data_IF_434166498234
#
_entry.id   IF_434166498234
#
_cell.length_a   1.000
_cell.length_b   1.000
_cell.length_c   1.000
_cell.angle_alpha   90.00
_cell.angle_beta   90.00
_cell.angle_gamma   90.00
#
_symmetry.space_group_name_H-M   'P 1'
#
loop_
_entity.id
_entity.type
_entity.pdbx_description
1 polymer ?
2 non-polymer ?
3 non-polymer ?
4 non-polymer ?
5 non-polymer ?
6 water ?
#
# COMPACT_ATOMS: atom_id res chain seq x y z
N UNK A 1 -24.43 24.73 -8.72
CA UNK A 1 -25.31 24.93 -7.51
C UNK A 1 -24.58 24.46 -6.24
N UNK A 2 -24.00 23.26 -6.31
CA UNK A 2 -23.33 22.65 -5.16
C UNK A 2 -22.07 23.36 -4.67
N UNK A 3 -21.33 24.02 -5.58
CA UNK A 3 -20.07 24.73 -5.25
C UNK A 3 -20.14 26.26 -5.47
N UNK A 4 -21.34 26.79 -5.58
CA UNK A 4 -21.58 28.23 -5.61
C UNK A 4 -22.08 28.69 -4.23
N UNK A 5 -21.47 29.75 -3.73
CA UNK A 5 -21.81 30.30 -2.42
C UNK A 5 -23.09 31.17 -2.53
N UNK A 6 -24.12 30.76 -1.81
CA UNK A 6 -25.32 31.56 -1.63
C UNK A 6 -25.21 32.49 -0.41
N UNK A 7 -24.68 31.99 0.70
CA UNK A 7 -24.36 32.83 1.87
C UNK A 7 -23.13 32.31 2.62
N UNK A 8 -22.38 33.22 3.23
CA UNK A 8 -21.26 32.89 4.11
C UNK A 8 -21.38 33.76 5.32
N UNK A 9 -21.25 33.21 6.51
CA UNK A 9 -21.25 34.07 7.69
C UNK A 9 -20.43 33.50 8.83
N UNK A 10 -20.01 34.38 9.74
CA UNK A 10 -19.28 33.95 10.91
C UNK A 10 -20.28 33.68 12.04
N UNK A 11 -20.09 32.55 12.73
CA UNK A 11 -21.01 32.04 13.76
C UNK A 11 -20.25 31.57 14.98
N UNK A 12 -20.98 31.35 16.06
CA UNK A 12 -20.45 30.73 17.27
C UNK A 12 -19.32 31.58 17.83
N UNK A 13 -19.64 32.83 18.12
CA UNK A 13 -18.65 33.79 18.58
C UNK A 13 -17.60 34.07 17.53
N UNK A 14 -17.98 33.93 16.25
CA UNK A 14 -17.08 34.10 15.10
C UNK A 14 -15.96 33.01 14.97
N UNK A 15 -16.12 31.89 15.69
CA UNK A 15 -15.16 30.78 15.67
C UNK A 15 -15.39 29.77 14.55
N UNK A 16 -16.48 29.92 13.82
CA UNK A 16 -16.84 29.05 12.73
C UNK A 16 -17.29 29.92 11.57
N UNK A 17 -17.04 29.45 10.35
CA UNK A 17 -17.67 30.04 9.17
C UNK A 17 -18.66 29.01 8.65
N UNK A 18 -19.88 29.46 8.38
CA UNK A 18 -20.86 28.61 7.72
C UNK A 18 -21.08 29.09 6.29
N UNK A 19 -21.00 28.15 5.35
CA UNK A 19 -21.36 28.40 3.96
C UNK A 19 -22.66 27.68 3.66
N UNK A 20 -23.61 28.43 3.12
CA UNK A 20 -24.81 27.87 2.53
C UNK A 20 -24.55 27.85 1.01
N UNK A 21 -24.56 26.67 0.40
CA UNK A 21 -24.32 26.52 -1.02
C UNK A 21 -25.65 26.67 -1.77
N UNK A 22 -25.57 26.86 -3.07
CA UNK A 22 -26.79 27.11 -3.83
C UNK A 22 -27.70 25.89 -3.93
N UNK A 23 -27.22 24.73 -3.53
CA UNK A 23 -28.11 23.56 -3.36
C UNK A 23 -28.76 23.49 -1.98
N UNK A 24 -28.53 24.49 -1.14
CA UNK A 24 -29.14 24.58 0.19
C UNK A 24 -28.43 23.72 1.27
N UNK A 25 -27.45 22.93 0.89
CA UNK A 25 -26.56 22.28 1.87
C UNK A 25 -25.69 23.30 2.57
N UNK A 26 -25.32 23.02 3.82
CA UNK A 26 -24.47 23.93 4.58
C UNK A 26 -23.14 23.23 4.87
N UNK A 27 -22.05 24.00 4.93
CA UNK A 27 -20.73 23.46 5.33
C UNK A 27 -20.18 24.37 6.43
N UNK A 28 -19.39 23.79 7.35
CA UNK A 28 -18.84 24.52 8.47
C UNK A 28 -17.30 24.39 8.47
N UNK A 29 -16.62 25.50 8.77
CA UNK A 29 -15.18 25.60 8.72
C UNK A 29 -14.71 26.34 9.94
N UNK A 30 -13.92 25.66 10.81
CA UNK A 30 -13.45 26.34 12.00
C UNK A 30 -12.53 27.48 11.64
N UNK A 31 -12.64 28.60 12.34
CA UNK A 31 -11.81 29.75 12.07
C UNK A 31 -10.31 29.44 12.16
N UNK A 32 -9.90 28.66 13.16
CA UNK A 32 -8.48 28.35 13.36
C UNK A 32 -7.93 27.57 12.16
N UNK A 33 -8.71 26.67 11.62
CA UNK A 33 -8.36 25.94 10.39
C UNK A 33 -8.25 26.87 9.19
N UNK A 34 -9.19 27.78 9.03
CA UNK A 34 -9.07 28.78 7.95
C UNK A 34 -7.80 29.59 8.06
N UNK A 35 -7.52 30.13 9.24
CA UNK A 35 -6.31 30.91 9.43
C UNK A 35 -5.05 30.09 9.14
N UNK A 36 -5.02 28.86 9.66
CA UNK A 36 -3.88 27.94 9.47
C UNK A 36 -3.63 27.68 7.98
N UNK A 37 -4.70 27.76 7.19
CA UNK A 37 -4.64 27.39 5.77
C UNK A 37 -4.81 28.57 4.82
N UNK A 38 -4.48 29.76 5.32
CA UNK A 38 -4.42 30.94 4.47
C UNK A 38 -3.50 30.70 3.29
N UNK A 39 -3.99 30.89 2.05
CA UNK A 39 -3.14 30.62 0.89
C UNK A 39 -2.31 31.80 0.43
N UNK A 40 -2.29 32.91 1.18
CA UNK A 40 -1.50 34.04 0.73
C UNK A 40 0.01 33.70 0.70
N UNK A 41 0.78 34.54 0.02
CA UNK A 41 2.21 34.27 -0.11
C UNK A 41 3.03 34.37 1.19
N UNK A 42 2.53 35.08 2.20
CA UNK A 42 3.18 35.03 3.50
C UNK A 42 3.02 33.67 4.21
N UNK A 43 1.86 33.06 4.02
CA UNK A 43 1.47 31.87 4.75
C UNK A 43 1.76 30.61 4.01
N UNK A 44 1.91 30.70 2.70
CA UNK A 44 1.90 29.51 1.87
C UNK A 44 2.86 29.69 0.72
N UNK A 45 3.75 28.70 0.52
CA UNK A 45 4.73 28.78 -0.56
C UNK A 45 4.19 28.06 -1.78
N UNK A 46 3.70 28.82 -2.76
CA UNK A 46 3.05 28.19 -3.92
C UNK A 46 3.94 27.23 -4.71
N UNK A 47 5.22 27.56 -4.86
CA UNK A 47 6.11 26.70 -5.67
C UNK A 47 6.24 25.30 -5.02
N UNK A 48 6.18 25.25 -3.69
CA UNK A 48 6.28 24.00 -2.96
C UNK A 48 4.91 23.35 -2.62
N UNK A 49 3.82 24.08 -2.84
CA UNK A 49 2.50 23.76 -2.28
C UNK A 49 2.57 23.35 -0.82
N UNK A 50 3.15 24.25 -0.02
CA UNK A 50 3.44 23.95 1.37
C UNK A 50 3.20 25.14 2.27
N UNK A 51 2.92 24.84 3.52
CA UNK A 51 2.60 25.85 4.50
C UNK A 51 3.90 26.45 5.02
N UNK A 52 3.97 27.78 4.95
CA UNK A 52 5.07 28.54 5.61
C UNK A 52 4.69 28.97 7.02
N UNK A 53 3.41 29.22 7.25
CA UNK A 53 2.91 29.64 8.56
C UNK A 53 3.34 28.65 9.64
N UNK A 54 3.92 29.17 10.70
CA UNK A 54 4.34 28.34 11.82
C UNK A 54 3.18 28.14 12.80
N UNK A 55 3.18 27.02 13.51
CA UNK A 55 2.24 26.79 14.59
C UNK A 55 2.33 27.95 15.59
N UNK A 56 3.55 28.44 15.78
CA UNK A 56 3.81 29.54 16.73
C UNK A 56 3.05 30.82 16.33
N UNK A 57 2.71 30.95 15.05
CA UNK A 57 1.98 32.14 14.58
C UNK A 57 0.47 32.01 14.68
N UNK A 58 -0.03 30.82 15.01
CA UNK A 58 -1.43 30.54 14.98
C UNK A 58 -2.10 30.76 16.34
N UNK A 59 -3.07 31.68 16.40
CA UNK A 59 -3.84 31.90 17.63
C UNK A 59 -4.94 30.86 17.64
N UNK A 60 -4.83 29.85 18.51
CA UNK A 60 -5.83 28.77 18.49
C UNK A 60 -7.22 29.20 18.98
N UNK A 61 -7.33 30.38 19.59
CA UNK A 61 -8.62 30.95 20.01
C UNK A 61 -9.14 32.01 19.02
N UNK A 62 -8.55 32.04 17.83
CA UNK A 62 -8.89 33.03 16.82
C UNK A 62 -10.35 32.96 16.40
N UNK A 63 -10.91 34.13 16.16
CA UNK A 63 -12.18 34.25 15.47
C UNK A 63 -12.08 35.18 14.27
N UNK A 64 -13.06 35.08 13.39
CA UNK A 64 -13.13 35.89 12.18
C UNK A 64 -13.50 37.33 12.57
N UNK A 65 -12.75 38.31 12.10
CA UNK A 65 -13.09 39.72 12.42
C UNK A 65 -14.12 40.27 11.44
N UNK A 66 -13.94 39.97 10.16
CA UNK A 66 -14.88 40.45 9.13
C UNK A 66 -14.87 39.46 8.01
N UNK A 67 -16.01 39.34 7.33
CA UNK A 67 -16.14 38.49 6.18
C UNK A 67 -17.07 39.11 5.13
N UNK A 68 -16.64 39.10 3.87
CA UNK A 68 -17.54 39.32 2.74
C UNK A 68 -17.34 38.17 1.77
N UNK A 69 -18.25 38.04 0.81
CA UNK A 69 -18.20 36.94 -0.13
C UNK A 69 -18.90 37.29 -1.42
N UNK A 70 -18.59 36.54 -2.46
CA UNK A 70 -19.35 36.56 -3.67
C UNK A 70 -19.63 35.10 -3.98
N UNK A 71 -20.13 34.82 -5.17
CA UNK A 71 -20.47 33.44 -5.52
C UNK A 71 -19.30 32.43 -5.52
N UNK A 72 -18.06 32.90 -5.71
CA UNK A 72 -16.93 31.99 -5.89
C UNK A 72 -15.82 32.14 -4.85
N UNK A 73 -15.93 33.10 -3.93
CA UNK A 73 -14.84 33.40 -3.00
C UNK A 73 -15.32 34.00 -1.71
N UNK A 74 -14.57 33.75 -0.64
CA UNK A 74 -14.80 34.46 0.62
C UNK A 74 -13.55 35.27 0.94
N UNK A 75 -13.76 36.44 1.53
CA UNK A 75 -12.70 37.38 1.83
C UNK A 75 -12.77 37.69 3.32
N UNK A 76 -11.72 37.34 4.08
CA UNK A 76 -11.74 37.42 5.55
C UNK A 76 -10.68 38.33 6.08
N UNK A 77 -11.06 39.16 7.03
CA UNK A 77 -10.12 39.88 7.89
C UNK A 77 -10.02 39.23 9.26
N UNK A 78 -8.79 39.15 9.75
CA UNK A 78 -8.50 38.59 11.06
C UNK A 78 -8.23 39.68 12.10
N UNK A 79 -8.34 39.36 13.40
CA UNK A 79 -8.16 40.38 14.46
C UNK A 79 -6.87 41.17 14.42
N UNK A 80 -5.79 40.54 13.98
CA UNK A 80 -4.51 41.23 13.83
C UNK A 80 -4.34 41.90 12.46
N UNK A 81 -5.41 42.02 11.68
CA UNK A 81 -5.41 42.67 10.35
C UNK A 81 -4.84 41.82 9.23
N UNK A 82 -4.41 40.58 9.52
CA UNK A 82 -4.13 39.66 8.40
C UNK A 82 -5.39 39.49 7.56
N UNK A 83 -5.20 39.16 6.28
CA UNK A 83 -6.27 39.13 5.32
C UNK A 83 -6.15 37.89 4.47
N UNK A 84 -7.24 37.15 4.29
CA UNK A 84 -7.24 35.89 3.54
C UNK A 84 -8.35 35.79 2.52
N UNK A 85 -8.08 35.11 1.40
CA UNK A 85 -9.10 34.75 0.42
C UNK A 85 -9.15 33.26 0.21
N UNK A 86 -10.37 32.72 0.21
CA UNK A 86 -10.58 31.29 -0.05
C UNK A 86 -11.54 31.08 -1.22
N UNK A 87 -11.20 30.14 -2.11
CA UNK A 87 -12.02 29.83 -3.26
C UNK A 87 -13.10 28.84 -2.87
N UNK A 88 -14.28 29.03 -3.45
CA UNK A 88 -15.41 28.15 -3.19
C UNK A 88 -15.15 26.67 -3.47
N UNK A 89 -14.52 26.36 -4.60
CA UNK A 89 -14.29 24.96 -4.97
C UNK A 89 -13.33 24.28 -3.98
N UNK A 90 -12.30 25.01 -3.57
CA UNK A 90 -11.31 24.56 -2.58
C UNK A 90 -12.00 24.28 -1.24
N UNK A 91 -12.82 25.23 -0.78
CA UNK A 91 -13.65 25.01 0.43
C UNK A 91 -14.56 23.77 0.31
N UNK A 92 -15.27 23.65 -0.80
CA UNK A 92 -16.26 22.57 -1.00
C UNK A 92 -15.60 21.19 -0.86
N UNK A 93 -14.45 21.04 -1.49
CA UNK A 93 -13.68 19.80 -1.45
C UNK A 93 -13.31 19.40 0.00
N UNK A 94 -12.99 20.40 0.83
CA UNK A 94 -12.48 20.20 2.18
C UNK A 94 -13.52 20.26 3.29
N UNK A 95 -14.81 20.25 2.90
CA UNK A 95 -15.95 20.27 3.79
C UNK A 95 -15.76 19.19 4.89
N UNK A 96 -16.02 19.55 6.12
CA UNK A 96 -15.79 18.65 7.25
C UNK A 96 -16.91 17.64 7.49
N UNK A 97 -17.96 17.67 6.66
CA UNK A 97 -18.96 16.60 6.72
C UNK A 97 -18.34 15.21 6.48
N UNK A 98 -18.91 14.22 7.15
CA UNK A 98 -18.40 12.85 7.03
C UNK A 98 -18.40 12.37 5.58
N UNK A 99 -19.47 12.69 4.85
CA UNK A 99 -19.60 12.29 3.44
C UNK A 99 -18.52 12.93 2.60
N UNK A 100 -18.29 14.22 2.78
CA UNK A 100 -17.28 14.90 1.99
C UNK A 100 -15.87 14.40 2.33
N UNK A 101 -15.58 14.21 3.61
CA UNK A 101 -14.23 13.74 4.02
C UNK A 101 -13.97 12.34 3.47
N UNK A 102 -14.99 11.49 3.52
CA UNK A 102 -14.87 10.10 3.07
C UNK A 102 -14.66 10.03 1.56
N UNK A 103 -15.41 10.83 0.80
CA UNK A 103 -15.19 10.88 -0.63
C UNK A 103 -13.75 11.25 -1.00
N UNK A 104 -13.25 12.28 -0.32
CA UNK A 104 -11.94 12.74 -0.62
C UNK A 104 -10.88 11.70 -0.25
N UNK A 105 -11.03 11.06 0.90
CA UNK A 105 -10.11 9.99 1.31
C UNK A 105 -10.08 8.87 0.27
N UNK A 106 -11.25 8.53 -0.28
CA UNK A 106 -11.31 7.53 -1.35
C UNK A 106 -10.51 7.95 -2.57
N UNK A 107 -10.59 9.24 -2.91
CA UNK A 107 -9.84 9.79 -4.04
C UNK A 107 -8.34 9.76 -3.77
N UNK A 108 -7.93 9.97 -2.53
CA UNK A 108 -6.51 10.01 -2.20
C UNK A 108 -5.89 8.60 -2.07
N UNK A 109 -6.64 7.64 -1.54
CA UNK A 109 -6.01 6.35 -1.14
C UNK A 109 -6.53 5.09 -1.83
N UNK A 110 -7.52 5.23 -2.72
CA UNK A 110 -8.01 4.14 -3.57
C UNK A 110 -8.29 2.87 -2.73
N UNK A 111 -9.21 2.95 -1.75
CA UNK A 111 -9.43 1.83 -0.84
C UNK A 111 -10.22 0.66 -1.41
N UNK A 112 -10.86 0.82 -2.56
CA UNK A 112 -11.64 -0.26 -3.19
C UNK A 112 -10.81 -1.56 -3.23
N UNK A 113 -11.36 -2.60 -2.64
CA UNK A 113 -10.71 -3.88 -2.54
C UNK A 113 -11.64 -4.99 -3.05
N UNK A 114 -11.15 -5.86 -3.94
CA UNK A 114 -11.92 -7.02 -4.34
C UNK A 114 -11.23 -8.28 -3.83
N UNK A 115 -11.86 -8.94 -2.87
CA UNK A 115 -11.33 -10.18 -2.26
C UNK A 115 -11.51 -11.32 -3.24
N UNK A 116 -10.63 -12.31 -3.20
CA UNK A 116 -10.75 -13.44 -4.10
C UNK A 116 -10.22 -14.72 -3.46
N UNK A 117 -10.68 -15.84 -4.02
CA UNK A 117 -10.17 -17.17 -3.70
C UNK A 117 -9.77 -17.90 -4.98
N UNK A 118 -10.06 -19.19 -5.05
CA UNK A 118 -9.52 -20.01 -6.13
C UNK A 118 -10.16 -19.68 -7.49
N UNK A 119 -11.23 -18.89 -7.48
CA UNK A 119 -11.93 -18.48 -8.70
C UNK A 119 -11.26 -17.32 -9.43
N UNK A 120 -10.24 -16.73 -8.81
CA UNK A 120 -9.55 -15.57 -9.39
C UNK A 120 -9.27 -15.76 -10.88
N UNK A 121 -9.56 -14.72 -11.65
CA UNK A 121 -9.13 -14.59 -13.03
C UNK A 121 -7.94 -13.65 -12.97
N UNK A 122 -6.75 -14.16 -13.24
CA UNK A 122 -5.52 -13.41 -13.04
C UNK A 122 -5.47 -12.21 -13.98
N UNK A 123 -5.52 -10.98 -13.41
CA UNK A 123 -5.52 -9.84 -14.31
C UNK A 123 -4.23 -9.77 -15.09
N UNK A 124 -4.34 -9.51 -16.40
CA UNK A 124 -3.24 -9.66 -17.28
C UNK A 124 -3.24 -8.52 -18.29
N UNK A 125 -2.06 -7.95 -18.46
CA UNK A 125 -1.80 -6.86 -19.40
C UNK A 125 -0.50 -7.14 -20.12
N UNK A 126 -0.30 -6.43 -21.23
CA UNK A 126 0.91 -6.49 -22.00
C UNK A 126 2.00 -5.57 -21.42
N UNK A 127 3.21 -6.10 -21.33
CA UNK A 127 4.35 -5.41 -20.73
C UNK A 127 4.72 -4.11 -21.44
N UNK A 128 4.94 -4.20 -22.75
CA UNK A 128 5.32 -3.01 -23.51
C UNK A 128 4.23 -1.91 -23.54
N UNK A 129 2.97 -2.33 -23.60
CA UNK A 129 1.85 -1.40 -23.51
C UNK A 129 1.89 -0.61 -22.22
N UNK A 130 2.15 -1.30 -21.11
CA UNK A 130 2.21 -0.62 -19.81
C UNK A 130 3.37 0.39 -19.79
N UNK A 131 4.50 0.05 -20.38
CA UNK A 131 5.63 1.00 -20.41
C UNK A 131 5.31 2.20 -21.32
N UNK A 132 4.57 1.96 -22.38
CA UNK A 132 4.34 2.99 -23.41
C UNK A 132 3.14 3.90 -23.13
N UNK A 133 2.01 3.33 -22.69
CA UNK A 133 0.74 4.05 -22.61
C UNK A 133 0.27 4.29 -21.20
N UNK A 134 -0.07 5.54 -20.86
CA UNK A 134 -0.56 5.86 -19.54
C UNK A 134 -1.85 5.15 -19.22
N UNK A 135 -2.69 4.91 -20.22
CA UNK A 135 -3.95 4.23 -20.03
C UNK A 135 -3.68 2.80 -19.48
N UNK A 136 -2.67 2.16 -20.03
CA UNK A 136 -2.33 0.79 -19.64
C UNK A 136 -1.60 0.75 -18.29
N UNK A 137 -0.70 1.70 -18.05
CA UNK A 137 -0.04 1.78 -16.75
C UNK A 137 -1.03 2.12 -15.64
N UNK A 138 -2.04 2.93 -15.94
CA UNK A 138 -3.09 3.23 -14.97
C UNK A 138 -3.90 2.00 -14.62
N UNK A 139 -4.27 1.21 -15.63
CA UNK A 139 -5.01 -0.02 -15.38
C UNK A 139 -4.15 -0.98 -14.55
N UNK A 140 -2.86 -1.03 -14.88
CA UNK A 140 -1.89 -1.84 -14.13
C UNK A 140 -1.91 -1.51 -12.62
N UNK A 141 -1.59 -0.27 -12.26
CA UNK A 141 -1.49 0.09 -10.83
C UNK A 141 -2.84 0.12 -10.10
N UNK A 142 -3.92 0.48 -10.80
CA UNK A 142 -5.22 0.51 -10.16
C UNK A 142 -5.65 -0.91 -9.86
N UNK A 143 -5.38 -1.84 -10.77
CA UNK A 143 -5.75 -3.22 -10.55
C UNK A 143 -4.87 -3.89 -9.48
N UNK A 144 -3.59 -3.57 -9.50
CA UNK A 144 -2.63 -3.96 -8.48
C UNK A 144 -3.14 -3.56 -7.10
N UNK A 145 -3.62 -2.31 -6.95
CA UNK A 145 -4.16 -1.83 -5.68
C UNK A 145 -5.44 -2.56 -5.27
N UNK A 146 -6.36 -2.70 -6.21
CA UNK A 146 -7.69 -3.26 -5.95
C UNK A 146 -7.69 -4.78 -5.72
N UNK A 147 -7.03 -5.49 -6.61
CA UNK A 147 -7.05 -6.95 -6.63
C UNK A 147 -5.82 -7.52 -5.90
N UNK A 148 -4.69 -6.84 -6.01
CA UNK A 148 -3.47 -7.26 -5.31
C UNK A 148 -2.43 -7.93 -6.18
N UNK A 149 -2.77 -8.18 -7.44
CA UNK A 149 -1.84 -8.79 -8.37
C UNK A 149 -2.24 -8.52 -9.82
N UNK A 150 -1.22 -8.28 -10.65
CA UNK A 150 -1.35 -8.18 -12.10
C UNK A 150 -0.21 -8.93 -12.74
N UNK A 151 -0.53 -9.74 -13.75
CA UNK A 151 0.49 -10.39 -14.54
C UNK A 151 0.73 -9.53 -15.78
N UNK A 152 1.99 -9.29 -16.11
CA UNK A 152 2.33 -8.65 -17.38
C UNK A 152 3.00 -9.67 -18.28
N UNK A 153 2.46 -9.85 -19.48
CA UNK A 153 2.99 -10.81 -20.44
C UNK A 153 3.75 -10.10 -21.56
N UNK A 154 4.63 -10.84 -22.24
CA UNK A 154 5.33 -10.27 -23.40
C UNK A 154 6.54 -9.43 -23.07
N UNK A 155 7.13 -9.59 -21.89
CA UNK A 155 8.44 -9.02 -21.61
C UNK A 155 9.51 -9.90 -22.28
N UNK A 156 10.75 -9.45 -22.32
CA UNK A 156 11.81 -10.27 -22.89
C UNK A 156 12.18 -11.43 -21.94
N UNK A 157 13.12 -12.25 -22.36
CA UNK A 157 13.63 -13.31 -21.50
C UNK A 157 15.05 -13.00 -21.02
N UNK A 158 15.33 -11.72 -20.78
CA UNK A 158 16.64 -11.28 -20.35
C UNK A 158 16.46 -10.39 -19.13
N UNK A 159 17.50 -10.29 -18.29
CA UNK A 159 17.51 -9.33 -17.17
C UNK A 159 17.23 -7.91 -17.61
N UNK A 160 16.76 -7.08 -16.68
CA UNK A 160 16.55 -5.67 -16.94
C UNK A 160 15.11 -5.27 -17.11
N UNK A 161 14.18 -6.24 -17.15
CA UNK A 161 12.77 -5.89 -17.35
C UNK A 161 12.12 -5.30 -16.07
N UNK A 162 12.44 -5.84 -14.89
CA UNK A 162 11.88 -5.25 -13.69
C UNK A 162 12.34 -3.81 -13.46
N UNK A 163 13.59 -3.53 -13.82
CA UNK A 163 14.16 -2.20 -13.73
C UNK A 163 13.40 -1.18 -14.60
N UNK A 164 12.92 -1.62 -15.77
CA UNK A 164 12.02 -0.79 -16.60
C UNK A 164 10.72 -0.45 -15.88
N UNK A 165 10.14 -1.45 -15.23
CA UNK A 165 8.90 -1.24 -14.52
C UNK A 165 9.17 -0.33 -13.33
N UNK A 166 10.33 -0.51 -12.70
CA UNK A 166 10.81 0.37 -11.64
C UNK A 166 10.80 1.85 -12.01
N UNK A 167 11.35 2.15 -13.19
CA UNK A 167 11.41 3.51 -13.70
C UNK A 167 10.02 3.99 -14.04
N UNK A 168 9.19 3.13 -14.61
CA UNK A 168 7.81 3.50 -14.88
C UNK A 168 7.06 3.93 -13.59
N UNK A 169 7.29 3.21 -12.49
CA UNK A 169 6.70 3.56 -11.20
C UNK A 169 7.40 4.81 -10.67
N UNK A 170 8.71 4.76 -10.62
CA UNK A 170 9.50 5.85 -10.07
C UNK A 170 10.91 5.38 -9.80
N UNK A 171 11.04 4.60 -8.74
CA UNK A 171 12.27 3.91 -8.42
C UNK A 171 11.93 2.69 -7.57
N UNK A 172 12.86 1.75 -7.57
CA UNK A 172 12.74 0.48 -6.82
C UNK A 172 13.29 0.64 -5.39
N UNK A 173 12.99 -0.34 -4.54
CA UNK A 173 13.34 -0.26 -3.12
C UNK A 173 14.57 -1.14 -2.87
N UNK A 174 15.71 -0.50 -2.64
CA UNK A 174 16.95 -1.23 -2.32
C UNK A 174 16.91 -1.93 -0.98
N UNK A 175 17.34 -3.20 -0.97
CA UNK A 175 17.51 -3.96 0.28
C UNK A 175 18.89 -4.63 0.27
N UNK A 176 19.19 -5.36 1.34
CA UNK A 176 20.42 -6.11 1.43
C UNK A 176 20.61 -7.16 0.31
N UNK A 177 19.55 -7.54 -0.38
CA UNK A 177 19.65 -8.49 -1.49
C UNK A 177 19.88 -7.85 -2.85
N UNK A 178 19.99 -6.51 -2.88
CA UNK A 178 20.34 -5.76 -4.09
C UNK A 178 19.21 -4.87 -4.59
N UNK A 179 19.53 -4.09 -5.59
CA UNK A 179 18.54 -3.28 -6.30
C UNK A 179 17.57 -4.22 -7.00
N UNK A 180 18.08 -5.24 -7.67
CA UNK A 180 17.28 -6.38 -8.14
C UNK A 180 18.04 -7.60 -7.71
N UNK A 181 17.43 -8.78 -7.84
CA UNK A 181 18.05 -10.01 -7.34
C UNK A 181 17.59 -11.19 -8.17
N UNK A 182 18.40 -12.23 -8.15
CA UNK A 182 18.22 -13.37 -9.04
C UNK A 182 17.78 -14.58 -8.23
N UNK A 183 16.58 -15.08 -8.50
CA UNK A 183 16.05 -16.25 -7.84
C UNK A 183 16.46 -17.46 -8.68
N UNK A 184 17.44 -18.18 -8.16
CA UNK A 184 18.08 -19.31 -8.82
C UNK A 184 18.62 -20.15 -7.72
N UNK A 185 18.85 -21.43 -7.99
CA UNK A 185 19.55 -22.29 -7.06
C UNK A 185 21.02 -21.86 -6.93
N UNK A 186 21.48 -21.62 -5.71
CA UNK A 186 22.85 -21.15 -5.50
C UNK A 186 23.61 -21.99 -4.49
N UNK A 187 24.90 -22.20 -4.75
CA UNK A 187 25.78 -22.92 -3.83
C UNK A 187 25.94 -22.05 -2.59
N UNK A 188 25.93 -22.66 -1.40
CA UNK A 188 26.00 -21.92 -0.14
C UNK A 188 24.95 -20.82 -0.06
N UNK A 189 23.73 -21.16 -0.43
CA UNK A 189 22.60 -20.21 -0.45
C UNK A 189 22.42 -19.47 0.86
N UNK A 190 22.28 -18.15 0.73
CA UNK A 190 22.10 -17.28 1.86
C UNK A 190 20.63 -17.09 2.22
N UNK A 191 19.75 -17.79 1.50
CA UNK A 191 18.31 -17.64 1.67
C UNK A 191 17.65 -18.86 1.06
N UNK A 192 16.59 -19.38 1.68
CA UNK A 192 15.93 -20.58 1.12
C UNK A 192 15.34 -20.36 -0.27
N UNK A 193 15.03 -19.11 -0.60
CA UNK A 193 14.52 -18.83 -1.91
C UNK A 193 15.53 -19.17 -3.02
N UNK A 194 16.82 -19.16 -2.70
CA UNK A 194 17.90 -19.42 -3.67
C UNK A 194 18.33 -20.91 -3.64
N UNK A 195 17.34 -21.78 -3.52
CA UNK A 195 17.51 -23.23 -3.56
C UNK A 195 16.41 -23.75 -4.47
N UNK A 196 16.37 -25.06 -4.69
CA UNK A 196 15.27 -25.68 -5.42
C UNK A 196 14.07 -26.07 -4.53
N UNK A 197 14.10 -25.72 -3.26
CA UNK A 197 13.09 -26.17 -2.32
C UNK A 197 11.74 -25.50 -2.55
N UNK A 198 10.71 -26.12 -1.99
CA UNK A 198 9.38 -25.54 -1.94
C UNK A 198 9.42 -24.29 -1.06
N UNK A 199 8.71 -23.24 -1.45
CA UNK A 199 8.44 -22.14 -0.55
C UNK A 199 6.96 -22.22 -0.22
N UNK A 200 6.65 -22.38 1.06
CA UNK A 200 5.27 -22.35 1.53
C UNK A 200 4.80 -20.90 1.46
N UNK A 201 3.51 -20.68 1.69
CA UNK A 201 2.97 -19.33 1.66
C UNK A 201 3.73 -18.43 2.61
N UNK A 202 4.21 -17.32 2.05
CA UNK A 202 4.88 -16.31 2.88
C UNK A 202 4.69 -14.93 2.28
N UNK A 203 4.98 -13.90 3.08
CA UNK A 203 5.25 -12.59 2.60
C UNK A 203 6.77 -12.37 2.61
N UNK A 204 7.26 -11.50 1.74
CA UNK A 204 8.69 -11.28 1.65
C UNK A 204 9.11 -10.25 2.69
N UNK A 205 10.21 -10.57 3.35
CA UNK A 205 10.99 -9.65 4.15
C UNK A 205 10.34 -9.14 5.44
N UNK A 206 9.67 -10.02 6.20
CA UNK A 206 9.25 -9.60 7.54
C UNK A 206 10.41 -9.31 8.50
N UNK A 207 11.61 -9.71 8.14
CA UNK A 207 12.78 -9.34 8.92
C UNK A 207 13.02 -7.81 8.93
N UNK A 208 12.40 -7.08 8.01
CA UNK A 208 12.37 -5.60 8.07
C UNK A 208 11.14 -5.07 8.82
N UNK A 209 11.30 -3.99 9.57
CA UNK A 209 10.18 -3.38 10.24
C UNK A 209 9.19 -2.79 9.22
N UNK A 210 9.66 -2.46 8.02
CA UNK A 210 8.78 -1.95 6.94
C UNK A 210 8.97 -2.83 5.72
N UNK A 211 8.26 -3.98 5.68
CA UNK A 211 8.47 -4.88 4.55
C UNK A 211 8.07 -4.21 3.23
N UNK A 212 8.72 -4.62 2.12
CA UNK A 212 8.35 -4.14 0.79
C UNK A 212 6.85 -4.20 0.56
N UNK A 213 6.27 -3.09 0.08
CA UNK A 213 4.85 -3.09 -0.24
C UNK A 213 4.47 -3.86 -1.47
N UNK A 214 5.30 -3.77 -2.50
CA UNK A 214 5.03 -4.33 -3.81
C UNK A 214 6.23 -5.15 -4.26
N UNK A 215 5.97 -6.33 -4.80
CA UNK A 215 7.02 -7.17 -5.30
C UNK A 215 6.83 -7.39 -6.78
N UNK A 216 7.93 -7.43 -7.50
CA UNK A 216 7.96 -7.77 -8.93
C UNK A 216 8.77 -9.02 -9.15
N UNK A 217 8.24 -9.98 -9.91
CA UNK A 217 9.00 -11.16 -10.27
C UNK A 217 8.90 -11.41 -11.76
N UNK A 218 10.04 -11.46 -12.42
CA UNK A 218 10.09 -11.67 -13.87
C UNK A 218 10.70 -13.02 -14.18
N UNK A 219 10.00 -13.83 -14.96
CA UNK A 219 10.49 -15.15 -15.36
C UNK A 219 11.40 -15.02 -16.58
N UNK A 220 12.67 -15.29 -16.37
CA UNK A 220 13.66 -15.33 -17.41
C UNK A 220 13.74 -16.76 -17.97
N UNK A 221 13.91 -17.73 -17.08
CA UNK A 221 13.95 -19.15 -17.39
C UNK A 221 13.02 -19.91 -16.46
N UNK A 222 12.23 -20.82 -17.01
CA UNK A 222 11.39 -21.73 -16.23
C UNK A 222 11.75 -23.19 -16.46
N UNK A 223 11.50 -24.01 -15.43
CA UNK A 223 11.80 -25.44 -15.47
C UNK A 223 10.51 -26.23 -15.67
N UNK A 224 10.58 -27.36 -16.38
CA UNK A 224 9.42 -28.23 -16.48
C UNK A 224 9.25 -29.17 -15.25
N UNK A 225 10.27 -29.22 -14.37
CA UNK A 225 10.29 -30.16 -13.25
C UNK A 225 9.52 -29.72 -12.00
N UNK A 226 8.97 -28.52 -12.02
CA UNK A 226 8.18 -28.02 -10.88
C UNK A 226 8.20 -26.49 -10.95
N UNK A 227 8.19 -25.84 -9.80
CA UNK A 227 8.33 -24.36 -9.76
C UNK A 227 7.10 -23.56 -10.13
N UNK A 228 5.93 -24.18 -10.08
CA UNK A 228 4.67 -23.47 -10.19
C UNK A 228 4.53 -22.45 -9.05
N UNK A 229 3.76 -21.41 -9.33
CA UNK A 229 3.48 -20.35 -8.39
C UNK A 229 2.13 -20.56 -7.71
N UNK A 230 2.03 -20.09 -6.48
CA UNK A 230 0.78 -20.12 -5.75
C UNK A 230 0.64 -18.83 -4.98
N UNK A 231 -0.60 -18.34 -4.93
CA UNK A 231 -0.94 -17.12 -4.24
C UNK A 231 -2.24 -17.32 -3.49
N UNK A 232 -2.43 -16.51 -2.47
CA UNK A 232 -3.64 -16.51 -1.67
C UNK A 232 -3.87 -15.05 -1.24
N UNK A 233 -5.14 -14.69 -1.08
CA UNK A 233 -5.52 -13.36 -0.66
C UNK A 233 -5.56 -13.34 0.88
N UNK A 234 -4.51 -12.79 1.48
CA UNK A 234 -4.35 -12.81 2.94
C UNK A 234 -5.45 -12.08 3.68
N UNK A 235 -6.00 -11.00 3.08
CA UNK A 235 -7.09 -10.30 3.72
C UNK A 235 -8.35 -11.17 3.74
N UNK A 236 -8.61 -11.89 2.66
CA UNK A 236 -9.71 -12.85 2.61
C UNK A 236 -9.51 -13.96 3.63
N UNK A 237 -8.29 -14.52 3.68
CA UNK A 237 -8.01 -15.56 4.64
C UNK A 237 -8.20 -15.08 6.07
N UNK A 238 -7.74 -13.86 6.39
CA UNK A 238 -7.88 -13.36 7.76
C UNK A 238 -9.36 -13.23 8.16
N UNK A 239 -10.18 -12.78 7.22
CA UNK A 239 -11.61 -12.62 7.47
C UNK A 239 -12.21 -13.99 7.81
N UNK A 240 -11.85 -15.00 7.03
CA UNK A 240 -12.31 -16.37 7.26
C UNK A 240 -11.87 -16.90 8.63
N UNK A 241 -10.61 -16.64 8.98
CA UNK A 241 -10.06 -17.08 10.27
C UNK A 241 -10.79 -16.42 11.44
N UNK A 242 -11.00 -15.10 11.37
CA UNK A 242 -11.76 -14.41 12.39
C UNK A 242 -13.15 -15.06 12.65
N UNK A 243 -13.80 -15.50 11.58
CA UNK A 243 -15.08 -16.20 11.69
C UNK A 243 -14.94 -17.63 12.25
N UNK A 244 -14.06 -18.44 11.67
CA UNK A 244 -13.92 -19.83 12.10
C UNK A 244 -13.27 -20.02 13.47
N UNK A 245 -12.27 -19.18 13.77
CA UNK A 245 -11.53 -19.31 15.01
C UNK A 245 -11.12 -17.97 15.54
N UNK A 246 -12.04 -17.29 16.23
CA UNK A 246 -11.73 -15.99 16.77
C UNK A 246 -10.54 -16.01 17.70
N UNK A 247 -10.36 -17.09 18.47
CA UNK A 247 -9.20 -17.16 19.36
C UNK A 247 -7.87 -17.23 18.59
N UNK A 248 -7.82 -18.04 17.55
CA UNK A 248 -6.64 -18.06 16.69
C UNK A 248 -6.34 -16.68 16.10
N UNK A 249 -7.39 -15.97 15.69
CA UNK A 249 -7.23 -14.62 15.13
C UNK A 249 -6.72 -13.63 16.16
N UNK A 250 -7.28 -13.69 17.36
CA UNK A 250 -6.83 -12.85 18.46
C UNK A 250 -5.33 -13.05 18.75
N UNK A 251 -4.90 -14.31 18.83
CA UNK A 251 -3.50 -14.63 19.12
C UNK A 251 -2.58 -14.09 18.01
N UNK A 252 -2.91 -14.38 16.76
CA UNK A 252 -2.02 -13.97 15.68
C UNK A 252 -2.01 -12.46 15.45
N UNK A 253 -3.10 -11.80 15.83
CA UNK A 253 -3.20 -10.36 15.73
C UNK A 253 -2.68 -9.58 16.93
N UNK A 254 -2.20 -10.28 17.97
CA UNK A 254 -1.68 -9.63 19.15
C UNK A 254 -0.27 -10.09 19.60
N UNK A 255 0.24 -11.17 19.03
CA UNK A 255 1.49 -11.76 19.49
C UNK A 255 2.65 -11.26 18.64
N UNK A 256 3.61 -10.62 19.27
CA UNK A 256 4.83 -10.24 18.58
C UNK A 256 5.79 -11.45 18.38
N UNK A 257 6.05 -11.73 17.10
CA UNK A 257 6.91 -12.76 16.60
C UNK A 257 8.22 -12.12 16.12
N UNK A 258 9.34 -12.72 16.49
CA UNK A 258 10.66 -12.25 16.08
C UNK A 258 11.06 -12.88 14.75
N UNK A 259 11.59 -12.06 13.83
CA UNK A 259 12.15 -12.51 12.55
C UNK A 259 13.62 -12.07 12.46
N UNK A 260 14.39 -12.84 11.71
CA UNK A 260 15.84 -12.73 11.64
C UNK A 260 16.38 -12.99 10.24
N UNK A 261 17.43 -12.30 9.86
CA UNK A 261 18.13 -12.62 8.62
C UNK A 261 19.58 -12.20 8.79
N UNK A 262 20.49 -13.15 8.66
CA UNK A 262 21.90 -12.89 8.89
C UNK A 262 22.66 -13.50 7.73
N UNK A 263 23.60 -12.75 7.18
CA UNK A 263 24.36 -13.22 6.03
C UNK A 263 24.99 -12.11 5.26
N UNK A 264 25.32 -12.40 4.00
CA UNK A 264 26.03 -11.48 3.14
C UNK A 264 25.47 -11.57 1.76
N UNK A 265 25.13 -10.42 1.19
CA UNK A 265 24.74 -10.35 -0.21
C UNK A 265 25.20 -9.00 -0.77
N UNK A 266 24.29 -8.05 -0.99
CA UNK A 266 24.70 -6.70 -1.43
C UNK A 266 25.65 -6.07 -0.43
N UNK A 267 25.38 -6.33 0.84
CA UNK A 267 26.21 -5.90 1.93
C UNK A 267 26.16 -7.02 2.96
N UNK A 268 26.99 -6.95 3.97
CA UNK A 268 26.89 -7.90 5.10
C UNK A 268 25.79 -7.43 6.05
N UNK A 269 24.98 -8.36 6.55
CA UNK A 269 23.82 -7.98 7.35
C UNK A 269 23.52 -8.89 8.54
N UNK A 270 22.94 -8.29 9.56
CA UNK A 270 22.41 -8.98 10.73
C UNK A 270 21.14 -8.27 11.16
N UNK A 271 20.03 -8.77 10.63
CA UNK A 271 18.73 -8.08 10.69
C UNK A 271 17.76 -8.77 11.68
N UNK A 272 17.09 -7.99 12.53
CA UNK A 272 16.13 -8.53 13.49
C UNK A 272 14.92 -7.64 13.53
N UNK A 273 13.74 -8.25 13.62
CA UNK A 273 12.52 -7.49 13.80
C UNK A 273 11.52 -8.22 14.69
N UNK A 274 10.47 -7.49 15.04
CA UNK A 274 9.29 -8.06 15.68
C UNK A 274 8.06 -7.60 14.93
N UNK A 275 7.11 -8.51 14.66
CA UNK A 275 5.85 -8.18 14.02
C UNK A 275 4.75 -9.04 14.58
N UNK A 276 3.54 -8.52 14.55
CA UNK A 276 2.36 -9.35 14.67
C UNK A 276 2.04 -9.93 13.28
N UNK A 277 1.83 -11.24 13.20
CA UNK A 277 1.63 -11.86 11.89
C UNK A 277 0.42 -11.26 11.16
N UNK A 278 -0.65 -11.03 11.90
CA UNK A 278 -1.82 -10.31 11.39
C UNK A 278 -1.82 -8.94 12.01
N UNK A 279 -1.55 -7.94 11.19
CA UNK A 279 -1.36 -6.61 11.72
C UNK A 279 -2.59 -5.79 11.44
N UNK A 280 -3.19 -5.25 12.51
CA UNK A 280 -4.47 -4.53 12.43
C UNK A 280 -4.24 -3.06 12.60
N UNK A 281 -5.06 -2.23 11.95
CA UNK A 281 -5.02 -0.80 12.25
C UNK A 281 -5.81 -0.48 13.54
N UNK A 282 -5.88 0.80 13.90
CA UNK A 282 -6.54 1.24 15.13
C UNK A 282 -8.07 0.97 15.10
N UNK A 283 -8.64 0.68 13.95
CA UNK A 283 -10.06 0.26 13.88
C UNK A 283 -10.25 -1.25 13.78
N UNK A 284 -9.19 -2.05 13.99
CA UNK A 284 -9.33 -3.51 13.88
C UNK A 284 -9.34 -4.11 12.47
N UNK A 285 -9.06 -3.31 11.43
CA UNK A 285 -9.01 -3.82 10.08
C UNK A 285 -7.61 -4.34 9.77
N UNK A 286 -7.53 -5.45 9.06
CA UNK A 286 -6.21 -5.97 8.68
C UNK A 286 -5.59 -5.10 7.61
N UNK A 287 -4.38 -4.62 7.88
CA UNK A 287 -3.64 -3.84 6.94
C UNK A 287 -2.37 -4.48 6.42
N UNK A 288 -1.83 -5.47 7.14
CA UNK A 288 -0.66 -6.18 6.65
C UNK A 288 -0.55 -7.53 7.32
N UNK A 289 -0.07 -8.47 6.51
CA UNK A 289 0.37 -9.78 6.98
C UNK A 289 1.88 -9.78 6.97
N UNK A 290 2.48 -10.28 8.06
CA UNK A 290 3.95 -10.32 8.21
C UNK A 290 4.34 -11.75 8.56
N UNK A 291 4.66 -12.56 7.55
CA UNK A 291 4.91 -13.98 7.82
C UNK A 291 5.76 -14.65 6.76
N UNK A 292 6.96 -15.04 7.16
CA UNK A 292 7.79 -15.94 6.37
C UNK A 292 8.35 -16.97 7.34
N UNK A 293 7.96 -18.22 7.15
CA UNK A 293 8.35 -19.26 8.10
C UNK A 293 9.83 -19.55 8.08
N UNK A 294 10.50 -19.25 6.96
CA UNK A 294 11.96 -19.43 6.90
C UNK A 294 12.71 -18.47 7.81
N UNK A 295 12.22 -17.24 7.92
CA UNK A 295 12.96 -16.21 8.63
C UNK A 295 12.39 -15.90 10.00
N UNK A 296 11.31 -16.59 10.39
CA UNK A 296 10.88 -16.57 11.81
C UNK A 296 12.02 -17.11 12.70
N UNK A 297 12.42 -16.34 13.70
CA UNK A 297 13.60 -16.66 14.51
C UNK A 297 13.33 -17.89 15.38
N UNK A 298 14.41 -18.46 15.90
CA UNK A 298 14.35 -19.51 16.92
C UNK A 298 14.00 -18.84 18.26
N UNK A 299 14.45 -17.61 18.40
CA UNK A 299 14.09 -16.77 19.53
C UNK A 299 12.60 -16.51 19.45
N UNK A 300 11.88 -16.73 20.54
CA UNK A 300 10.46 -16.48 20.58
C UNK A 300 10.16 -15.84 21.92
N UNK A 301 9.85 -14.54 21.87
CA UNK A 301 9.79 -13.68 23.04
C UNK A 301 8.39 -13.66 23.63
N UNK A 302 7.98 -14.80 24.18
CA UNK A 302 6.66 -14.91 24.84
C UNK A 302 6.78 -15.86 26.05
N UNK A 303 5.90 -15.67 27.06
CA UNK A 303 5.90 -16.61 28.19
C UNK A 303 5.60 -18.03 27.70
N UNK A 304 6.15 -19.02 28.42
CA UNK A 304 6.09 -20.40 28.00
C UNK A 304 4.66 -20.91 27.65
N UNK A 305 3.70 -20.51 28.48
CA UNK A 305 2.31 -20.95 28.38
C UNK A 305 1.59 -20.44 27.11
N UNK A 306 2.14 -19.40 26.51
CA UNK A 306 1.60 -18.82 25.27
C UNK A 306 2.16 -19.48 24.02
N UNK A 307 3.18 -20.33 24.17
CA UNK A 307 3.88 -20.87 23.01
C UNK A 307 3.03 -21.87 22.21
N UNK A 308 2.52 -22.89 22.85
CA UNK A 308 1.81 -23.93 22.09
C UNK A 308 0.51 -23.37 21.48
N UNK A 309 -0.21 -22.50 22.21
CA UNK A 309 -1.38 -21.90 21.59
C UNK A 309 -1.05 -21.04 20.36
N UNK A 310 0.08 -20.32 20.38
CA UNK A 310 0.53 -19.63 19.20
C UNK A 310 0.70 -20.56 18.03
N UNK A 311 1.44 -21.66 18.22
CA UNK A 311 1.64 -22.61 17.12
C UNK A 311 0.33 -23.20 16.62
N UNK A 312 -0.56 -23.55 17.53
CA UNK A 312 -1.88 -24.02 17.13
C UNK A 312 -2.64 -23.01 16.27
N UNK A 313 -2.54 -21.73 16.63
CA UNK A 313 -3.16 -20.67 15.83
C UNK A 313 -2.52 -20.50 14.46
N UNK A 314 -1.19 -20.53 14.42
CA UNK A 314 -0.46 -20.44 13.16
C UNK A 314 -0.86 -21.57 12.23
N UNK A 315 -0.93 -22.79 12.78
CA UNK A 315 -1.34 -23.93 11.98
C UNK A 315 -2.73 -23.77 11.36
N UNK A 316 -3.69 -23.28 12.13
CA UNK A 316 -5.03 -23.03 11.60
C UNK A 316 -4.99 -22.02 10.44
N UNK A 317 -4.18 -20.97 10.60
CA UNK A 317 -4.04 -19.91 9.58
C UNK A 317 -3.45 -20.49 8.30
N UNK A 318 -2.39 -21.29 8.46
CA UNK A 318 -1.73 -21.91 7.31
C UNK A 318 -2.64 -22.94 6.64
N UNK A 319 -3.35 -23.74 7.40
CA UNK A 319 -4.33 -24.67 6.80
C UNK A 319 -5.42 -23.90 5.98
N UNK A 320 -5.86 -22.76 6.48
CA UNK A 320 -6.85 -21.96 5.71
C UNK A 320 -6.29 -21.48 4.36
N UNK A 321 -5.06 -20.99 4.40
CA UNK A 321 -4.36 -20.52 3.22
C UNK A 321 -4.25 -21.60 2.18
N UNK A 322 -4.02 -22.81 2.64
CA UNK A 322 -3.81 -23.94 1.78
C UNK A 322 -5.09 -24.56 1.26
N UNK A 323 -6.22 -24.13 1.77
CA UNK A 323 -7.48 -24.68 1.34
C UNK A 323 -7.73 -24.46 -0.14
N UNK A 324 -8.35 -25.45 -0.77
CA UNK A 324 -8.59 -25.42 -2.18
C UNK A 324 -9.52 -24.27 -2.58
N UNK A 325 -10.34 -23.76 -1.67
CA UNK A 325 -11.17 -22.61 -1.97
C UNK A 325 -10.39 -21.29 -1.91
N UNK A 326 -9.22 -21.28 -1.28
CA UNK A 326 -8.48 -20.04 -1.08
C UNK A 326 -7.35 -19.85 -2.09
N UNK A 327 -6.62 -20.90 -2.40
CA UNK A 327 -5.39 -20.72 -3.15
C UNK A 327 -5.64 -20.68 -4.63
N UNK A 328 -4.78 -19.94 -5.32
CA UNK A 328 -4.78 -19.90 -6.77
C UNK A 328 -3.38 -20.27 -7.28
N UNK A 329 -3.34 -21.25 -8.19
CA UNK A 329 -2.08 -21.77 -8.70
C UNK A 329 -1.97 -21.49 -10.20
N UNK A 330 -0.76 -21.21 -10.63
CA UNK A 330 -0.48 -20.87 -12.03
C UNK A 330 1.00 -21.05 -12.24
N UNK A 331 1.47 -21.00 -13.47
CA UNK A 331 2.87 -21.21 -13.72
C UNK A 331 3.37 -20.12 -14.63
N UNK A 332 4.49 -19.51 -14.24
CA UNK A 332 5.11 -18.47 -15.03
C UNK A 332 5.86 -19.07 -16.20
N UNK A 333 5.72 -18.43 -17.36
CA UNK A 333 6.58 -18.69 -18.50
C UNK A 333 7.55 -17.56 -18.72
N UNK A 334 8.64 -17.83 -19.47
CA UNK A 334 9.58 -16.76 -19.80
C UNK A 334 8.91 -15.57 -20.48
N UNK A 335 9.24 -14.38 -20.00
CA UNK A 335 8.58 -13.16 -20.46
C UNK A 335 7.43 -12.70 -19.59
N UNK A 336 6.96 -13.54 -18.67
CA UNK A 336 5.92 -13.12 -17.74
C UNK A 336 6.55 -12.34 -16.60
N UNK A 337 5.83 -11.31 -16.16
CA UNK A 337 6.18 -10.61 -14.94
C UNK A 337 4.96 -10.60 -14.05
N UNK A 338 5.09 -11.00 -12.78
CA UNK A 338 4.01 -10.78 -11.83
C UNK A 338 4.40 -9.64 -10.90
N UNK A 339 3.42 -8.79 -10.60
CA UNK A 339 3.55 -7.66 -9.71
C UNK A 339 2.43 -7.76 -8.67
N UNK A 340 2.77 -7.75 -7.38
CA UNK A 340 1.76 -7.98 -6.38
C UNK A 340 1.99 -7.27 -5.08
N UNK A 341 0.88 -7.15 -4.34
CA UNK A 341 0.83 -6.49 -3.02
C UNK A 341 1.40 -7.47 -2.00
N UNK A 342 2.62 -7.19 -1.57
CA UNK A 342 3.35 -8.06 -0.62
C UNK A 342 2.92 -7.85 0.84
N UNK A 343 2.04 -6.89 1.08
CA UNK A 343 1.38 -6.75 2.39
C UNK A 343 0.09 -7.56 2.51
N UNK A 344 -0.51 -7.90 1.41
CA UNK A 344 -1.84 -8.53 1.44
C UNK A 344 -1.77 -9.97 0.97
N UNK A 345 -1.10 -10.22 -0.14
CA UNK A 345 -1.02 -11.58 -0.64
C UNK A 345 0.07 -12.35 0.11
N UNK A 346 -0.09 -13.64 0.17
CA UNK A 346 1.05 -14.52 0.46
C UNK A 346 1.29 -15.33 -0.80
N UNK A 347 2.55 -15.65 -1.05
CA UNK A 347 2.92 -16.35 -2.26
C UNK A 347 3.84 -17.51 -1.93
N UNK A 348 3.92 -18.41 -2.89
CA UNK A 348 4.73 -19.60 -2.73
C UNK A 348 5.18 -20.15 -4.05
N UNK A 349 5.96 -21.20 -3.95
CA UNK A 349 6.47 -21.87 -5.11
C UNK A 349 6.63 -23.36 -4.83
N UNK A 350 6.31 -24.17 -5.83
CA UNK A 350 6.58 -25.60 -5.76
C UNK A 350 8.08 -25.94 -5.95
N UNK A 351 8.54 -26.97 -5.25
CA UNK A 351 9.92 -27.41 -5.41
C UNK A 351 10.14 -27.82 -6.86
N UNK A 352 11.38 -27.83 -7.26
CA UNK A 352 11.79 -28.34 -8.55
C UNK A 352 13.14 -29.06 -8.43
N UNK A 353 13.63 -29.65 -9.52
CA UNK A 353 14.82 -30.50 -9.45
C UNK A 353 16.09 -29.71 -9.65
N UNK A 354 17.08 -30.02 -8.83
CA UNK A 354 18.43 -29.47 -8.98
C UNK A 354 19.14 -30.12 -10.16
N UNK A 355 20.17 -29.46 -10.67
CA UNK A 355 21.00 -30.04 -11.73
C UNK A 355 22.23 -29.19 -11.94
N UNK A 356 23.01 -29.49 -12.97
CA UNK A 356 24.29 -28.84 -13.22
C UNK A 356 24.15 -27.48 -13.89
N UNK A 357 23.15 -27.33 -14.76
CA UNK A 357 22.92 -26.01 -15.34
C UNK A 357 21.77 -25.33 -14.63
N UNK A 358 21.65 -24.02 -14.83
CA UNK A 358 20.54 -23.28 -14.25
C UNK A 358 19.30 -23.60 -15.08
N UNK A 359 18.28 -24.18 -14.45
CA UNK A 359 17.06 -24.54 -15.17
C UNK A 359 15.96 -23.53 -14.95
N UNK A 360 16.15 -22.61 -14.00
CA UNK A 360 15.10 -21.72 -13.54
C UNK A 360 15.75 -20.46 -12.98
N UNK A 361 15.25 -19.33 -13.42
CA UNK A 361 15.82 -18.01 -13.12
C UNK A 361 14.68 -16.98 -13.19
N UNK A 362 14.39 -16.36 -12.04
CA UNK A 362 13.53 -15.18 -12.01
C UNK A 362 14.40 -14.00 -11.57
N UNK A 363 14.14 -12.82 -12.12
CA UNK A 363 14.66 -11.59 -11.56
C UNK A 363 13.53 -10.84 -10.82
N UNK A 364 13.85 -10.39 -9.61
CA UNK A 364 12.86 -9.76 -8.76
C UNK A 364 13.33 -8.42 -8.24
N UNK A 365 12.37 -7.67 -7.75
CA UNK A 365 12.65 -6.36 -7.08
C UNK A 365 11.47 -5.99 -6.23
N UNK A 366 11.64 -4.93 -5.44
CA UNK A 366 10.61 -4.42 -4.56
C UNK A 366 10.35 -2.95 -4.85
N UNK A 367 9.15 -2.51 -4.49
CA UNK A 367 8.83 -1.07 -4.50
C UNK A 367 8.05 -0.69 -3.27
N UNK A 368 8.18 0.57 -2.85
CA UNK A 368 7.44 1.05 -1.69
C UNK A 368 6.04 1.42 -2.13
N UNK A 369 5.03 1.03 -1.35
CA UNK A 369 3.63 1.37 -1.69
C UNK A 369 3.41 2.86 -1.88
N UNK A 370 4.15 3.68 -1.14
CA UNK A 370 3.96 5.13 -1.28
C UNK A 370 4.44 5.66 -2.64
N UNK A 371 5.48 5.03 -3.17
CA UNK A 371 6.04 5.34 -4.49
C UNK A 371 5.05 4.88 -5.56
N UNK A 372 4.46 3.70 -5.36
CA UNK A 372 3.45 3.17 -6.28
C UNK A 372 2.17 4.03 -6.28
N UNK A 373 1.72 4.40 -5.09
CA UNK A 373 0.50 5.19 -4.95
C UNK A 373 0.69 6.55 -5.58
N UNK A 374 1.87 7.15 -5.38
CA UNK A 374 2.20 8.44 -6.03
C UNK A 374 2.02 8.38 -7.56
N UNK A 375 2.59 7.38 -8.18
CA UNK A 375 2.42 7.17 -9.61
C UNK A 375 0.96 6.94 -10.00
N UNK A 376 0.25 6.17 -9.19
CA UNK A 376 -1.15 5.92 -9.42
C UNK A 376 -1.96 7.22 -9.42
N UNK A 377 -1.72 8.09 -8.43
CA UNK A 377 -2.38 9.40 -8.38
C UNK A 377 -2.08 10.23 -9.63
N UNK A 378 -0.81 10.26 -10.04
CA UNK A 378 -0.41 11.06 -11.23
C UNK A 378 -1.03 10.50 -12.51
N UNK A 379 -0.97 9.18 -12.66
CA UNK A 379 -1.57 8.55 -13.84
C UNK A 379 -3.06 8.81 -13.93
N UNK A 380 -3.79 8.72 -12.81
CA UNK A 380 -5.22 8.97 -12.84
C UNK A 380 -5.53 10.37 -13.36
N UNK A 381 -4.77 11.35 -12.86
CA UNK A 381 -4.92 12.74 -13.28
C UNK A 381 -4.68 12.87 -14.79
N UNK A 382 -3.59 12.30 -15.30
CA UNK A 382 -3.26 12.38 -16.73
C UNK A 382 -4.29 11.68 -17.62
N UNK A 383 -4.82 10.55 -17.15
CA UNK A 383 -5.80 9.79 -17.93
C UNK A 383 -7.20 10.42 -17.88
N UNK A 384 -7.56 11.04 -16.75
CA UNK A 384 -8.88 11.72 -16.59
C UNK A 384 -8.81 13.23 -16.84
X LIG B 1 10.96 -15.45 -3.23
X LIG B 1 9.86 -16.18 -3.86
X LIG B 1 9.02 -17.32 -5.84
X LIG B 1 9.52 -18.29 -6.90
X LIG B 1 12.06 -15.51 -3.84
X LIG B 1 10.73 -14.76 -2.16
X LIG B 1 8.77 -16.17 -3.31
X LIG B 1 8.68 -18.73 -7.69
X LIG B 1 10.10 -16.76 -5.03
X LIG B 1 10.72 -18.64 -6.91
X LIG C 1 12.78 -12.93 2.72
X LIG C 1 13.62 -12.68 -0.45
X LIG C 1 13.74 -13.73 2.82
X LIG C 1 12.82 -11.79 1.74
X LIG C 1 14.47 -12.83 -1.58
X LIG C 1 11.79 -12.98 3.47
X LIG C 1 13.96 -11.85 0.71
X LIG C 1 13.80 -13.56 -2.65
X LIG C 1 15.72 -13.55 -1.23
X LIG C 1 14.67 -11.55 -2.28
X LIG C 1 15.52 -10.59 -1.59
X LIG D 1 8.84 -14.66 -1.73
X LIG E 1 -1.89 34.60 4.90
X LIG F 1 28.40 -2.79 1.92
X LIG G 1 -17.39 25.39 -8.46
X LIG H 1 -7.44 44.09 2.11
X LIG H 1 -7.83 43.72 0.72
X LIG H 1 -9.33 43.47 0.63
X LIG H 1 -9.83 43.04 -0.77
X LIG H 1 -11.32 42.69 -0.73
X LIG H 1 -11.88 42.22 -2.06
X LIG H 1 -13.35 41.83 -1.96
X LIG H 1 -13.92 41.39 -3.27
#
# INVERSE_FOLDING_TARGET
>A
MACTIQKAEALDGAHLMQILWYDEEESLYPAVWLRDNCPCSDCYLDSAKARKLLVEALDVNIGIKGLIFDRKKVYITWPDEHYSEFQADWLKKRCFSKQARAKLQRELFFPECQYWGSELQLPTLDFEDVLRYDEHAYKWLSTLKKVGIVRLTGASDKPGEVSKLGKRMGFLYLTFYGHTWQVQDKIDANNVAYTTGKLSFHTDYPALHHPPGVQLLHCIKQTVTGGDSEIVDGFNVCQKLKKNNPQAFQILSSTFVDFTDIGVDYCDFSVQSKHKIIELDDKGQVVRINFNNATRDTIFDVPVERVQPFYAALKEFVDLMNSKESKFTFKMNPGDVITFDNWRLLHGRRSYEAGTEISRHLEGAYADWDVVMSRLRILRQRVENGN
>B hetero
1 OGA C1 C2 C4 C5 O1 O2 O2' O3 N1 O4
>C hetero
1 C2T C1 N1 O1 C2 N2 O2 C3 C4 C5 C6 C10
>D hetero
1 ZN ZN
>E hetero
1 ZN ZN
>F hetero
1 ZN ZN
>G hetero
1 ZN ZN
>H hetero
1 16D N1 C1 C2 C3 C4 C5 C6 N2
#
